data_IF_067406494320
#
_entry.id   IF_067406494320
#
_cell.length_a   1.000
_cell.length_b   1.000
_cell.length_c   1.000
_cell.angle_alpha   90.00
_cell.angle_beta   90.00
_cell.angle_gamma   90.00
#
_symmetry.space_group_name_H-M   'P 1'
#
loop_
_entity.id
_entity.type
_entity.pdbx_description
1 polymer ?
#
# COMPACT_ATOMS: atom_id res chain seq x y z
N UNK A 1 -33.56 7.46 2.86
CA UNK A 1 -33.22 7.50 4.24
C UNK A 1 -32.39 6.47 4.46
N UNK A 2 -30.96 6.31 5.07
CA UNK A 2 -30.87 5.33 6.16
C UNK A 2 -31.24 4.99 7.25
N UNK A 3 -31.72 4.22 8.23
CA UNK A 3 -32.75 4.16 9.42
C UNK A 3 -32.39 5.55 10.24
N UNK A 4 -33.02 4.81 11.39
CA UNK A 4 -32.54 5.70 12.93
C UNK A 4 -31.53 5.07 13.13
N UNK A 5 -30.79 6.09 14.02
CA UNK A 5 -29.55 5.71 15.03
C UNK A 5 -29.89 4.62 15.59
N UNK A 6 -28.86 3.63 15.88
CA UNK A 6 -29.16 2.61 16.94
C UNK A 6 -29.42 3.45 18.62
N UNK A 7 -30.42 2.91 19.57
CA UNK A 7 -30.04 3.23 21.07
C UNK A 7 -28.91 2.83 21.51
N UNK A 8 -28.83 1.69 21.40
CA UNK A 8 -27.47 0.91 21.65
C UNK A 8 -26.60 0.30 20.62
N UNK A 9 -25.68 0.75 20.03
CA UNK A 9 -25.05 0.38 19.06
C UNK A 9 -23.82 -0.40 19.48
N UNK A 10 -23.98 -1.99 19.05
CA UNK A 10 -22.85 -2.85 19.46
C UNK A 10 -22.23 -3.43 18.15
N UNK A 11 -20.71 -3.04 18.03
CA UNK A 11 -20.39 -3.53 16.67
C UNK A 11 -19.95 -5.00 16.44
N UNK A 12 -20.49 -4.52 14.93
CA UNK A 12 -20.81 -6.46 14.33
C UNK A 12 -18.94 -7.14 13.91
N UNK A 13 -18.02 -6.11 13.86
CA UNK A 13 -16.82 -6.03 13.20
C UNK A 13 -15.90 -5.06 13.09
N UNK A 14 -14.93 -5.43 14.03
CA UNK A 14 -13.85 -3.77 13.89
C UNK A 14 -12.92 -4.68 12.81
N UNK A 15 -12.45 -3.61 11.73
CA UNK A 15 -11.78 -4.33 10.56
C UNK A 15 -10.32 -2.78 10.83
N UNK A 16 -8.78 -3.37 10.20
CA UNK A 16 -8.05 -2.59 9.91
C UNK A 16 -8.21 -2.90 8.24
N UNK A 17 -8.08 -1.67 7.22
CA UNK A 17 -7.71 -1.77 6.36
C UNK A 17 -6.64 -1.16 5.11
N UNK A 18 -5.57 -2.38 4.81
CA UNK A 18 -4.47 -1.42 3.90
C UNK A 18 -4.87 -1.68 2.32
N UNK A 19 -3.87 -1.72 1.95
CA UNK A 19 -4.24 -1.14 0.43
C UNK A 19 -2.61 -0.37 -0.29
N UNK A 20 -2.35 -1.12 -1.56
CA UNK A 20 -1.07 -0.70 -2.62
C UNK A 20 0.27 -0.09 -1.49
N UNK A 21 0.45 -1.22 -1.27
CA UNK A 21 2.01 -1.24 0.03
C UNK A 21 2.95 -1.26 -1.42
N UNK A 22 2.71 -1.26 -2.43
CA UNK A 22 3.68 -1.18 -3.81
C UNK A 22 5.08 -1.56 -2.98
N UNK A 23 5.16 -2.91 -2.69
CA UNK A 23 6.84 -3.05 -2.21
C UNK A 23 7.72 -3.20 -3.50
N UNK A 24 8.67 -2.18 -3.80
CA UNK A 24 9.28 -2.05 -5.03
C UNK A 24 10.95 -2.65 -4.81
N UNK A 25 11.52 -3.42 -5.48
CA UNK A 25 12.43 -3.18 -5.94
C UNK A 25 13.17 -2.43 -7.20
N UNK A 26 13.69 -1.46 -5.95
CA UNK A 26 14.35 -0.07 -6.80
C UNK A 26 15.57 -0.35 -7.85
N UNK A 27 16.38 -1.56 -7.18
CA UNK A 27 17.42 -2.24 -8.10
C UNK A 27 17.03 -2.61 -9.53
N UNK A 28 16.03 -3.44 -9.81
CA UNK A 28 14.98 -3.91 -10.89
C UNK A 28 15.73 -3.58 -12.46
N UNK A 29 16.21 -4.25 -12.72
CA UNK A 29 16.28 -4.41 -14.36
C UNK A 29 15.11 -3.99 -15.49
N UNK A 30 14.08 -4.06 -14.30
CA UNK A 30 12.97 -3.83 -15.44
C UNK A 30 12.38 -2.83 -14.89
N UNK A 31 12.50 -1.82 -14.43
CA UNK A 31 12.10 -0.76 -14.31
C UNK A 31 12.19 0.20 -14.80
N UNK A 32 11.25 0.76 -15.26
CA UNK A 32 11.04 2.08 -16.55
C UNK A 32 11.16 3.43 -16.31
N UNK A 33 12.08 3.57 -15.10
CA UNK A 33 11.97 5.32 -14.71
C UNK A 33 12.66 6.03 -16.07
N UNK A 34 13.52 5.62 -16.53
CA UNK A 34 14.13 6.13 -17.61
C UNK A 34 13.14 6.55 -18.88
N UNK A 35 12.41 5.37 -19.01
CA UNK A 35 10.95 5.98 -19.64
C UNK A 35 9.83 7.18 -19.61
N UNK A 36 10.16 7.71 -18.02
CA UNK A 36 9.10 9.07 -17.57
C UNK A 36 9.78 9.87 -18.74
N UNK A 37 11.02 9.91 -18.64
CA UNK A 37 11.83 11.16 -19.32
C UNK A 37 10.95 11.60 -20.62
N UNK A 38 10.24 10.86 -21.29
CA UNK A 38 9.72 10.40 -22.96
C UNK A 38 8.07 10.84 -22.50
N UNK A 39 7.37 11.01 -20.98
CA UNK A 39 6.37 11.50 -21.18
C UNK A 39 6.29 12.87 -20.70
N UNK A 40 7.72 13.45 -20.60
CA UNK A 40 7.46 14.91 -20.37
C UNK A 40 7.01 16.00 -20.95
N UNK A 41 6.20 16.73 -20.67
CA UNK A 41 5.50 17.78 -22.36
C UNK A 41 6.19 18.04 -22.83
N UNK A 42 7.63 18.39 -22.54
CA UNK A 42 8.80 19.19 -24.11
C UNK A 42 9.07 18.21 -24.88
N UNK A 43 8.95 16.45 -24.64
CA UNK A 43 10.01 15.37 -25.46
C UNK A 43 8.76 15.32 -26.51
N UNK A 44 9.45 14.91 -28.01
CA UNK A 44 8.81 14.43 -28.99
C UNK A 44 7.67 13.26 -29.26
N UNK A 45 8.24 13.08 -28.20
CA UNK A 45 7.45 11.07 -27.84
C UNK A 45 6.19 11.26 -27.40
N UNK A 46 5.99 12.07 -26.23
CA UNK A 46 4.85 12.59 -25.42
C UNK A 46 3.43 11.79 -25.78
N UNK A 47 3.31 12.54 -27.20
CA UNK A 47 1.92 11.75 -27.50
C UNK A 47 1.85 10.48 -28.02
N UNK A 48 2.69 9.78 -27.61
CA UNK A 48 3.01 7.68 -27.65
C UNK A 48 3.07 7.62 -26.74
N UNK A 49 3.86 8.35 -25.49
CA UNK A 49 4.34 7.02 -24.14
C UNK A 49 3.18 7.82 -22.80
N UNK A 50 2.55 9.21 -23.27
CA UNK A 50 1.94 9.40 -22.37
C UNK A 50 2.21 9.89 -21.19
N UNK A 51 2.00 10.13 -20.05
CA UNK A 51 2.22 9.92 -18.33
C UNK A 51 2.02 8.80 -17.74
N UNK A 52 3.39 7.68 -17.40
CA UNK A 52 3.58 6.51 -16.68
C UNK A 52 3.71 6.69 -15.50
N UNK A 53 4.58 7.30 -14.87
CA UNK A 53 4.50 7.57 -13.32
C UNK A 53 5.37 6.60 -12.46
N UNK A 54 6.52 6.76 -12.96
CA UNK A 54 7.27 5.14 -12.61
C UNK A 54 7.60 6.11 -11.58
N UNK A 55 8.77 7.29 -11.52
CA UNK A 55 9.38 7.78 -10.28
C UNK A 55 9.00 8.15 -9.19
N UNK A 56 8.63 7.20 -7.85
CA UNK A 56 8.85 8.34 -6.84
C UNK A 56 9.96 8.53 -5.52
N UNK A 57 9.94 9.41 -5.50
CA UNK A 57 11.57 10.10 -4.54
C UNK A 57 11.85 9.21 -3.58
N UNK A 58 10.80 8.32 -2.62
CA UNK A 58 10.60 7.53 -1.47
C UNK A 58 10.59 6.42 -1.92
N UNK A 59 10.43 5.37 -3.05
CA UNK A 59 10.32 4.13 -3.20
C UNK A 59 11.20 3.35 -3.32
N UNK A 60 12.45 3.41 -2.88
CA UNK A 60 13.91 2.70 -2.34
C UNK A 60 13.79 2.36 -0.96
N UNK A 61 12.12 2.99 -0.47
CA UNK A 61 12.06 2.73 1.48
C UNK A 61 10.55 2.02 1.77
N UNK A 62 10.32 1.39 0.67
CA UNK A 62 9.06 1.05 0.31
C UNK A 62 9.16 -0.17 1.54
N UNK A 63 10.12 -1.31 2.14
CA UNK A 63 10.03 -1.84 2.58
C UNK A 63 9.83 -1.38 4.11
N UNK A 64 10.66 -0.24 4.55
CA UNK A 64 10.60 0.58 5.49
C UNK A 64 9.52 0.90 6.19
N UNK A 65 8.71 1.23 4.96
CA UNK A 65 7.53 2.08 5.22
C UNK A 65 6.53 0.76 5.80
N UNK A 66 6.44 -0.17 5.09
CA UNK A 66 5.70 -1.54 5.25
C UNK A 66 5.59 -2.20 6.89
N UNK A 67 7.24 -1.89 7.23
CA UNK A 67 7.80 -2.26 8.89
C UNK A 67 7.11 -1.27 9.21
N UNK A 68 7.15 -0.14 9.38
CA UNK A 68 6.60 1.81 10.30
C UNK A 68 4.94 1.27 10.27
N UNK A 69 4.46 0.83 9.22
CA UNK A 69 3.12 0.28 9.02
C UNK A 69 2.68 -1.36 9.70
N UNK A 70 3.39 -2.16 9.91
CA UNK A 70 2.83 -2.79 10.40
C UNK A 70 3.29 -2.94 12.09
N UNK A 71 4.29 -1.97 12.54
CA UNK A 71 4.24 -1.31 13.52
C UNK A 71 3.17 -0.64 14.40
N UNK A 72 2.65 0.25 13.51
CA UNK A 72 1.70 1.23 13.59
C UNK A 72 0.41 0.56 14.00
N UNK A 73 0.11 -0.27 12.86
CA UNK A 73 -1.17 -1.45 13.15
C UNK A 73 -0.71 -2.22 14.11
N UNK A 74 0.12 -2.64 14.80
CA UNK A 74 0.13 -3.47 16.18
C UNK A 74 -0.31 -2.72 17.13
N UNK A 75 -0.08 -1.21 17.90
CA UNK A 75 -0.72 -0.47 18.67
C UNK A 75 -1.96 -0.05 18.44
N UNK A 76 -2.65 -0.36 17.51
CA UNK A 76 -4.33 -0.48 17.61
C UNK A 76 -4.76 -1.48 18.05
N UNK A 77 -5.34 -1.30 19.19
CA UNK A 77 -6.04 -2.62 19.92
C UNK A 77 -7.19 -2.59 19.55
N UNK A 78 -8.00 -0.92 19.23
CA UNK A 78 -9.82 -0.84 19.31
C UNK A 78 -9.86 0.31 18.39
N UNK A 79 -10.99 0.15 18.08
CA UNK A 79 -12.10 0.69 16.74
C UNK A 79 -12.04 1.87 17.36
N UNK A 80 -11.94 3.05 16.63
CA UNK A 80 -12.53 4.42 17.06
C UNK A 80 -13.80 4.78 17.58
N UNK A 81 -14.51 4.18 16.93
CA UNK A 81 -16.24 4.46 17.57
C UNK A 81 -16.69 4.04 18.25
N UNK A 82 -16.07 2.63 18.22
CA UNK A 82 -17.09 1.88 19.34
C UNK A 82 -16.47 1.42 20.34
N UNK A 83 -15.02 1.27 20.25
CA UNK A 83 -13.84 1.10 21.18
C UNK A 83 -13.75 -0.65 21.40
N UNK A 84 -13.75 -1.18 20.41
CA UNK A 84 -13.89 -2.95 20.52
C UNK A 84 -12.92 -3.22 19.79
N UNK A 85 -12.34 -4.57 20.15
CA UNK A 85 -11.29 -4.68 20.03
C UNK A 85 -10.99 -4.94 18.38
N UNK A 86 -9.91 -5.00 17.49
CA UNK A 86 -9.66 -4.78 16.27
C UNK A 86 -9.67 -6.55 16.09
N UNK A 87 -10.68 -7.54 14.60
CA UNK A 87 -11.10 -8.48 14.53
C UNK A 87 -10.14 -9.20 13.58
N UNK A 88 -9.47 -8.14 12.77
CA UNK A 88 -8.88 -8.60 11.21
C UNK A 88 -8.26 -7.77 10.75
N UNK A 89 -6.83 -7.59 10.17
CA UNK A 89 -6.37 -6.68 8.97
C UNK A 89 -7.06 -7.42 7.57
N UNK A 90 -7.26 -6.21 6.78
CA UNK A 90 -7.93 -6.72 5.40
C UNK A 90 -7.34 -6.10 4.11
N UNK A 91 -6.69 -6.91 3.46
CA UNK A 91 -5.91 -6.15 2.40
C UNK A 91 -6.44 -5.85 1.04
N UNK A 92 -6.37 -5.14 0.56
CA UNK A 92 -7.11 -5.11 -0.71
C UNK A 92 -6.11 -5.54 -1.90
N UNK A 93 -5.31 -5.16 -2.24
CA UNK A 93 -4.74 -5.54 -3.54
C UNK A 93 -3.22 -4.46 -3.77
N UNK A 94 -2.38 -4.86 -4.57
CA UNK A 94 -1.28 -4.22 -4.67
C UNK A 94 0.14 -3.99 -4.00
N UNK A 95 0.49 -5.10 -3.53
CA UNK A 95 1.30 -5.66 -2.32
C UNK A 95 2.88 -5.43 -2.96
N UNK A 96 2.76 -5.21 -4.31
CA UNK A 96 4.36 -5.64 -4.85
C UNK A 96 4.20 -4.80 -6.22
N UNK A 97 5.28 -3.74 -6.66
CA UNK A 97 4.94 -2.79 -7.37
C UNK A 97 5.44 -3.82 -8.73
N UNK A 98 6.15 -4.51 -9.15
CA UNK A 98 6.41 -5.16 -10.27
C UNK A 98 5.96 -6.54 -10.40
N UNK A 99 5.24 -7.45 -9.68
CA UNK A 99 4.60 -8.82 -9.32
C UNK A 99 5.78 -9.26 -9.26
N UNK A 100 7.20 -8.82 -9.04
CA UNK A 100 8.18 -9.59 -8.69
C UNK A 100 8.78 -10.88 -7.66
N UNK A 101 8.95 -11.80 -7.56
CA UNK A 101 9.22 -12.84 -6.57
C UNK A 101 9.55 -12.39 -5.78
N UNK A 102 11.11 -11.37 -5.91
CA UNK A 102 11.61 -10.96 -4.62
C UNK A 102 10.74 -9.78 -3.82
N UNK A 103 10.10 -8.82 -4.45
CA UNK A 103 9.19 -7.96 -3.71
C UNK A 103 8.39 -8.81 -3.05
N UNK A 104 7.53 -10.10 -3.38
CA UNK A 104 6.62 -10.98 -2.78
C UNK A 104 7.16 -11.36 -1.67
N UNK A 105 8.27 -11.71 -1.65
CA UNK A 105 9.24 -12.47 -0.63
C UNK A 105 9.54 -11.16 0.50
N UNK A 106 9.99 -10.29 0.20
CA UNK A 106 10.03 -9.34 0.87
C UNK A 106 8.74 -9.02 1.88
N UNK A 107 7.61 -8.63 1.41
CA UNK A 107 6.74 -8.31 1.92
C UNK A 107 6.25 -9.26 2.91
N UNK A 108 6.35 -11.21 2.42
CA UNK A 108 5.79 -11.43 3.49
C UNK A 108 7.01 -11.89 4.65
N UNK A 109 8.45 -11.37 4.38
CA UNK A 109 9.09 -11.61 5.43
C UNK A 109 9.19 -10.77 6.41
N UNK A 110 8.32 -9.19 6.25
CA UNK A 110 8.12 -8.45 7.33
C UNK A 110 6.74 -8.68 7.61
N UNK A 111 6.02 -9.24 7.11
CA UNK A 111 5.07 -9.50 7.92
C UNK A 111 5.07 -10.79 8.89
N UNK A 112 6.13 -11.29 8.35
CA UNK A 112 6.29 -12.88 9.31
C UNK A 112 7.14 -12.23 10.54
N UNK A 113 7.79 -10.77 10.83
CA UNK A 113 8.30 -10.49 11.75
C UNK A 113 9.68 -10.50 11.34
N UNK A 114 10.44 -10.64 9.94
CA UNK A 114 12.06 -10.46 9.69
C UNK A 114 12.93 -11.88 9.93
#
# INVERSE_FOLDING_TARGET
MVGQAPASPEPLLTLIHLSDLHICDAQSPTRMEFVDRFADPDNPYQPLVHYIGTYRAQEFLTVQVLESMVESVNKIETGPLLGAKVDAVVVTGDMTDNAQANELDWYKTVLDGG
#
